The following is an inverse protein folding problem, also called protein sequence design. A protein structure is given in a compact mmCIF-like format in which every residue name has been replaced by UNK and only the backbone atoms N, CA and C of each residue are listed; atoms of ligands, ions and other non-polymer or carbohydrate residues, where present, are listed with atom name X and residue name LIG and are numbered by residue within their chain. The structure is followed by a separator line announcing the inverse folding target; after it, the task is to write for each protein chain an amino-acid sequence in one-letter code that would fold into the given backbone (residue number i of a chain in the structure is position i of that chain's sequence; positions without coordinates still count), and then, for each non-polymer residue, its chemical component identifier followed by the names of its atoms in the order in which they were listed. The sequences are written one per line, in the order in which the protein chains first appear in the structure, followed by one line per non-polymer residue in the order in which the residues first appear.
data_IF_642611413466
#
_entry.id   IF_642611413466
#
_cell.length_a   1.000
_cell.length_b   1.000
_cell.length_c   1.000
_cell.angle_alpha   90.00
_cell.angle_beta   90.00
_cell.angle_gamma   90.00
#
_symmetry.space_group_name_H-M   'P 1'
#
loop_
_entity.id
_entity.type
_entity.pdbx_description
1 polymer ?
#
# COMPACT_ATOMS: atom_id res chain seq x y z
N UNK A 1 -16.36 -7.64 26.89
CA UNK A 1 -16.69 -6.68 25.36
C UNK A 1 -15.60 -8.08 24.10
N UNK A 2 -16.54 -8.68 23.15
CA UNK A 2 -16.49 -9.14 22.23
C UNK A 2 -15.57 -8.85 21.45
N UNK A 3 -14.02 -8.70 20.80
CA UNK A 3 -13.35 -8.31 20.17
C UNK A 3 -13.45 -8.79 18.49
N UNK A 4 -14.38 -7.97 17.49
CA UNK A 4 -14.55 -8.11 16.43
C UNK A 4 -13.67 -7.84 15.55
N UNK A 5 -13.53 -8.58 13.87
CA UNK A 5 -12.39 -7.63 13.20
C UNK A 5 -12.69 -6.08 12.46
N UNK A 6 -11.93 -5.72 12.24
CA UNK A 6 -12.32 -4.32 11.54
C UNK A 6 -13.24 -4.30 10.48
N UNK A 7 -13.71 -3.18 10.73
CA UNK A 7 -15.09 -2.97 9.52
C UNK A 7 -14.61 -2.96 8.34
N UNK A 8 -13.49 -2.69 7.71
CA UNK A 8 -13.05 -2.82 6.20
C UNK A 8 -12.87 -3.89 5.47
N UNK A 9 -12.98 -5.32 6.40
CA UNK A 9 -13.07 -6.35 5.67
C UNK A 9 -14.70 -6.25 4.94
N UNK A 10 -15.70 -5.73 5.81
CA UNK A 10 -16.85 -5.59 4.91
C UNK A 10 -17.46 -4.29 4.03
N UNK A 11 -15.76 -4.11 3.70
CA UNK A 11 -16.29 -2.90 2.26
C UNK A 11 -16.40 -3.32 0.90
N UNK A 12 -17.53 -2.73 1.09
CA UNK A 12 -18.03 -2.87 -1.01
C UNK A 12 -18.11 -1.98 -1.48
N UNK A 13 -17.46 -0.75 -1.40
CA UNK A 13 -17.52 0.51 -2.64
C UNK A 13 -16.99 -0.36 -3.64
N UNK A 14 -17.50 0.45 -4.30
CA UNK A 14 -17.15 0.04 -5.85
C UNK A 14 -16.67 1.31 -6.35
N UNK A 15 -15.95 1.89 -7.45
CA UNK A 15 -15.94 2.70 -8.72
C UNK A 15 -15.20 2.43 -10.03
N UNK A 16 -15.85 0.95 -10.28
CA UNK A 16 -15.19 0.32 -11.82
C UNK A 16 -15.12 1.10 -12.97
N UNK A 17 -15.81 2.60 -12.90
CA UNK A 17 -15.16 3.22 -14.29
C UNK A 17 -14.20 3.81 -14.30
N UNK A 18 -14.08 4.34 -12.92
CA UNK A 18 -12.20 4.63 -12.60
C UNK A 18 -11.56 4.41 -12.41
N UNK A 19 -11.14 2.80 -12.24
CA UNK A 19 -10.48 1.69 -12.22
C UNK A 19 -10.23 1.18 -13.31
N UNK A 20 -11.19 1.19 -14.02
CA UNK A 20 -10.68 0.67 -15.65
C UNK A 20 -10.27 1.39 -16.15
N UNK A 21 -10.63 2.87 -15.99
CA UNK A 21 -9.78 4.37 -17.00
C UNK A 21 -8.43 4.47 -16.46
N UNK A 22 -8.51 4.01 -14.90
CA UNK A 22 -6.72 3.94 -14.86
C UNK A 22 -6.37 2.69 -15.48
N UNK A 23 -6.40 2.02 -15.04
CA UNK A 23 -5.96 0.49 -15.49
C UNK A 23 -5.41 0.59 -16.90
N UNK A 24 -6.33 0.90 -17.82
CA UNK A 24 -6.56 0.93 -19.66
C UNK A 24 -5.50 1.43 -19.73
N UNK A 25 -5.14 3.30 -19.02
CA UNK A 25 -4.41 3.90 -19.40
C UNK A 25 -3.36 4.06 -19.43
N UNK A 26 -2.75 2.82 -18.01
CA UNK A 26 -0.75 2.44 -17.86
C UNK A 26 -0.87 1.10 -18.03
N UNK A 27 -2.22 0.61 -18.81
CA UNK A 27 -1.60 -0.98 -18.85
C UNK A 27 -1.49 -2.39 -18.57
N UNK A 28 -2.07 -1.68 -17.12
CA UNK A 28 -2.16 -2.89 -16.26
C UNK A 28 -3.33 -3.78 -16.91
N UNK A 29 -2.88 -5.10 -17.02
CA UNK A 29 -4.29 -5.93 -17.15
C UNK A 29 -4.79 -6.42 -15.98
N UNK A 30 -5.87 -6.83 -15.58
CA UNK A 30 -6.29 -8.01 -14.43
C UNK A 30 -5.68 -9.20 -14.24
N UNK A 31 -5.32 -9.50 -13.12
CA UNK A 31 -4.49 -10.61 -12.43
C UNK A 31 -2.99 -10.71 -13.24
N UNK A 32 -2.36 -9.30 -14.05
CA UNK A 32 -1.14 -8.97 -14.18
C UNK A 32 -0.20 -8.23 -13.33
N UNK A 33 -0.76 -7.57 -12.06
CA UNK A 33 -0.24 -6.92 -11.44
C UNK A 33 -0.29 -6.84 -10.09
N UNK A 34 0.67 -6.81 -9.30
CA UNK A 34 0.50 -6.34 -7.38
C UNK A 34 0.53 -5.04 -7.27
N UNK A 35 -0.13 -4.70 -6.36
CA UNK A 35 -0.23 -3.44 -5.26
C UNK A 35 0.85 -3.27 -4.59
N UNK A 36 2.03 -2.22 -4.38
CA UNK A 36 2.58 -1.80 -3.42
C UNK A 36 2.11 -0.37 -2.90
N UNK A 37 1.75 -0.95 -1.43
CA UNK A 37 1.53 0.57 -0.35
C UNK A 37 2.71 1.07 0.14
N UNK A 38 3.57 2.04 0.01
CA UNK A 38 4.89 2.35 1.08
C UNK A 38 4.06 3.05 2.17
N UNK A 39 4.74 3.20 3.39
CA UNK A 39 4.32 4.31 4.29
C UNK A 39 5.30 4.33 5.33
N UNK A 40 5.60 5.56 5.50
CA UNK A 40 6.45 5.97 7.01
C UNK A 40 5.52 5.71 8.15
N UNK A 41 7.00 5.12 8.87
CA UNK A 41 6.12 4.48 10.55
C UNK A 41 5.28 4.88 11.12
N UNK A 42 4.67 6.47 11.32
CA UNK A 42 4.08 7.32 11.44
C UNK A 42 3.71 8.36 10.33
N UNK A 43 2.41 8.25 10.24
CA UNK A 43 1.63 9.19 9.15
C UNK A 43 2.31 10.40 9.44
N UNK A 44 3.08 11.44 8.45
CA UNK A 44 2.85 12.87 8.85
C UNK A 44 2.14 13.67 8.86
N UNK A 45 1.16 13.36 9.57
CA UNK A 45 -0.56 14.35 9.53
C UNK A 45 -0.25 15.70 9.57
N UNK A 46 0.85 16.21 9.90
CA UNK A 46 1.14 17.84 9.77
C UNK A 46 1.66 18.04 8.24
N UNK A 47 1.66 17.28 7.29
CA UNK A 47 1.60 17.49 6.22
C UNK A 47 0.38 17.64 5.17
N UNK A 48 -0.87 17.33 5.84
CA UNK A 48 -2.06 16.91 5.55
C UNK A 48 -3.11 18.32 6.06
N UNK A 49 -2.55 19.31 5.07
CA UNK A 49 -3.74 20.32 5.97
C UNK A 49 -4.78 20.25 6.24
N UNK A 50 -6.21 19.50 5.85
CA UNK A 50 -6.85 19.11 6.45
C UNK A 50 -6.94 18.79 7.74
N UNK A 51 -5.82 18.00 8.26
CA UNK A 51 -5.84 17.51 9.31
C UNK A 51 -5.52 18.62 10.49
N UNK A 52 -4.76 19.84 10.38
CA UNK A 52 -4.32 20.44 11.02
C UNK A 52 -3.85 20.51 12.62
N UNK A 53 -2.59 19.50 12.06
CA UNK A 53 -1.42 19.04 13.28
C UNK A 53 -0.76 20.20 13.17
N UNK A 54 0.09 20.26 14.25
CA UNK A 54 1.23 20.82 14.23
C UNK A 54 2.45 19.67 13.70
N UNK A 55 3.60 20.23 13.32
CA UNK A 55 4.80 19.43 13.39
C UNK A 55 5.49 18.05 14.64
N UNK A 56 5.65 17.16 14.29
CA UNK A 56 6.17 16.74 15.55
C UNK A 56 7.34 16.43 15.17
N UNK A 57 8.25 16.71 16.11
CA UNK A 57 9.42 16.05 15.55
C UNK A 57 10.12 15.12 15.90
N UNK A 58 9.41 14.45 17.04
CA UNK A 58 10.04 12.72 17.90
C UNK A 58 9.32 11.73 15.85
N UNK A 59 8.33 11.93 16.35
CA UNK A 59 7.55 10.63 14.71
C UNK A 59 8.26 11.67 13.43
N UNK A 60 9.17 12.38 13.01
CA UNK A 60 9.59 13.03 12.00
C UNK A 60 10.97 12.12 11.98
N UNK A 61 11.64 12.52 13.17
CA UNK A 61 13.11 11.77 13.71
C UNK A 61 13.13 10.14 13.59
N UNK A 62 11.72 9.71 14.09
CA UNK A 62 11.54 8.32 13.83
C UNK A 62 11.84 7.53 12.52
N UNK A 63 10.86 8.40 11.71
CA UNK A 63 10.67 8.15 10.17
C UNK A 63 11.75 8.29 9.49
N UNK A 64 12.96 9.38 9.49
CA UNK A 64 13.32 9.65 9.17
C UNK A 64 15.14 8.39 9.24
N UNK A 65 15.07 8.24 10.41
CA UNK A 65 15.76 7.29 10.89
C UNK A 65 15.79 5.97 10.36
N UNK A 66 14.46 5.23 9.74
CA UNK A 66 13.60 3.96 9.46
C UNK A 66 13.39 3.64 8.09
N UNK A 67 13.36 4.90 7.58
CA UNK A 67 12.86 4.80 6.02
C UNK A 67 13.59 4.10 5.16
N UNK A 68 15.03 4.04 4.93
CA UNK A 68 15.58 3.76 4.33
C UNK A 68 15.18 1.80 4.56
N UNK A 69 15.50 1.43 6.37
CA UNK A 69 15.38 0.25 6.42
C UNK A 69 14.03 -0.72 6.16
N UNK A 70 12.76 0.51 6.20
CA UNK A 70 11.82 0.17 5.78
C UNK A 70 11.21 -0.34 4.42
N UNK A 71 11.96 -0.01 3.66
CA UNK A 71 11.70 0.70 2.38
C UNK A 71 12.75 -0.05 1.00
N UNK A 72 13.95 -0.31 1.80
CA UNK A 72 14.45 -1.47 1.03
C UNK A 72 13.77 -2.75 0.66
N UNK A 73 13.47 -3.33 1.82
CA UNK A 73 12.72 -4.49 1.40
C UNK A 73 11.50 -4.78 0.49
N UNK A 74 10.80 -3.48 0.38
CA UNK A 74 9.77 -3.46 -0.73
C UNK A 74 10.51 -3.58 -1.94
N UNK A 75 11.82 -2.79 -2.10
CA UNK A 75 12.19 -2.46 -3.73
C UNK A 75 12.96 -3.91 -3.68
N UNK A 76 13.55 -4.71 -3.08
CA UNK A 76 14.12 -6.01 -3.48
C UNK A 76 12.62 -6.68 -3.58
N UNK A 77 11.74 -6.93 -3.06
CA UNK A 77 10.89 -7.58 -3.35
C UNK A 77 10.11 -7.34 -4.82
N UNK A 78 10.04 -5.72 -4.92
CA UNK A 78 9.57 -5.64 -6.42
C UNK A 78 10.73 -6.31 -7.38
N UNK A 79 12.13 -5.98 -7.56
CA UNK A 79 13.10 -6.23 -7.94
C UNK A 79 12.54 -7.79 -8.74
N UNK A 80 12.79 -8.39 -7.28
CA UNK A 80 12.52 -10.00 -7.75
C UNK A 80 10.62 -10.72 -8.39
N UNK A 81 9.76 -10.06 -7.73
CA UNK A 81 8.77 -10.07 -8.66
C UNK A 81 9.05 -9.51 -10.19
N UNK A 82 9.58 -8.43 -10.63
CA UNK A 82 9.58 -8.30 -11.93
C UNK A 82 10.73 -8.95 -12.96
N UNK A 83 11.60 -9.28 -11.99
CA UNK A 83 12.97 -10.14 -12.68
C UNK A 83 12.53 -11.73 -12.79
N UNK A 84 11.61 -11.70 -11.99
CA UNK A 84 10.68 -13.69 -12.15
C UNK A 84 9.50 -14.23 -12.58
N UNK A 85 8.78 -13.22 -13.31
CA UNK A 85 7.46 -12.97 -12.77
C UNK A 85 6.91 -12.06 -14.46
N UNK A 86 5.91 -12.03 -14.98
CA UNK A 86 5.03 -11.03 -16.20
C UNK A 86 4.96 -10.06 -15.65
N UNK A 87 4.46 -9.95 -14.20
CA UNK A 87 3.93 -9.06 -13.31
C UNK A 87 4.32 -7.54 -13.59
N UNK A 88 3.58 -6.45 -13.66
CA UNK A 88 3.55 -5.44 -13.15
C UNK A 88 3.25 -4.66 -11.78
N UNK A 89 4.27 -3.89 -11.58
CA UNK A 89 3.60 -3.39 -9.78
C UNK A 89 3.22 -2.09 -10.02
N UNK A 90 1.73 -1.99 -9.06
CA UNK A 90 0.98 -0.31 -8.45
C UNK A 90 1.73 -0.28 -7.74
N UNK A 91 2.36 1.25 -7.57
CA UNK A 91 2.33 1.75 -6.64
C UNK A 91 1.76 2.56 -5.97
N UNK A 92 0.86 2.42 -5.06
CA UNK A 92 -0.55 3.08 -4.88
C UNK A 92 -0.45 3.76 -3.52
N UNK A 93 -1.63 4.88 -3.26
CA UNK A 93 -1.04 5.57 -1.97
C UNK A 93 -2.61 4.91 -1.26
N UNK A 94 -2.56 4.69 0.07
CA UNK A 94 -3.95 4.92 0.73
C UNK A 94 -3.97 5.94 1.51
N UNK A 95 -3.04 7.27 1.75
CA UNK A 95 -3.39 8.49 2.28
C UNK A 95 -2.34 8.96 0.99
N UNK A 96 -2.38 10.50 1.34
CA UNK A 96 -1.96 11.71 0.88
C UNK A 96 -0.55 12.27 0.90
N UNK A 97 0.10 11.44 2.08
CA UNK A 97 1.35 11.95 2.46
C UNK A 97 2.42 10.35 1.47
N UNK A 98 1.37 9.05 0.71
CA UNK A 98 2.19 8.25 0.27
C UNK A 98 2.39 8.25 -0.99
N UNK A 99 2.37 8.89 -1.83
CA UNK A 99 2.15 9.46 -3.35
C UNK A 99 4.01 10.03 -3.72
N UNK A 100 4.23 10.82 -2.55
CA UNK A 100 5.34 11.07 -2.28
C UNK A 100 6.49 10.35 -2.03
N UNK A 101 6.68 9.27 -0.98
CA UNK A 101 6.64 8.26 -0.32
C UNK A 101 7.25 7.43 -1.01
N UNK A 102 6.10 6.72 -2.21
CA UNK A 102 6.30 5.59 -3.27
C UNK A 102 7.31 6.21 -4.03
N UNK A 103 6.65 7.51 -4.87
CA UNK A 103 8.18 8.29 -5.46
C UNK A 103 9.70 8.45 -4.86
N UNK A 104 9.86 8.69 -3.83
CA UNK A 104 11.16 8.81 -3.66
C UNK A 104 11.64 7.96 -3.08
N UNK A 105 11.03 6.76 -2.18
CA UNK A 105 11.64 5.81 -1.43
C UNK A 105 11.50 4.36 -1.91
N UNK A 106 11.16 4.25 -2.99
CA UNK A 106 10.69 3.19 -4.23
C UNK A 106 10.95 3.12 -5.03
N UNK A 107 10.11 4.16 -6.27
CA UNK A 107 10.26 4.44 -7.95
C UNK A 107 11.68 4.89 -8.15
N UNK A 108 11.96 6.12 -7.60
CA UNK A 108 13.26 7.00 -8.09
C UNK A 108 14.50 6.08 -7.74
N UNK A 109 14.37 5.30 -6.82
CA UNK A 109 15.51 4.17 -6.10
C UNK A 109 15.95 3.05 -7.31
N UNK A 110 14.81 2.49 -7.85
CA UNK A 110 14.57 1.20 -8.51
C UNK A 110 15.51 1.51 -9.77
N UNK A 111 16.58 0.04 -10.61
CA UNK A 111 17.14 0.35 -11.72
C UNK A 111 16.11 0.48 -12.89
N UNK A 112 16.42 1.14 -14.00
CA UNK A 112 15.83 1.27 -15.14
C UNK A 112 14.74 0.30 -15.91
N UNK A 113 15.65 -0.79 -15.90
CA UNK A 113 14.93 -1.78 -16.56
C UNK A 113 13.78 -2.44 -15.60
N UNK A 114 13.93 -2.39 -14.09
CA UNK A 114 12.58 -2.63 -13.41
C UNK A 114 11.71 -1.88 -13.05
N UNK A 115 12.01 -0.11 -13.27
CA UNK A 115 11.31 0.86 -13.06
C UNK A 115 10.24 1.08 -14.43
N UNK A 116 10.65 0.25 -15.97
CA UNK A 116 10.06 0.30 -16.92
C UNK A 116 8.39 -0.47 -16.85
N UNK A 117 8.44 -1.67 -15.57
CA UNK A 117 7.05 -2.41 -15.20
C UNK A 117 6.44 -2.17 -14.06
N UNK A 118 7.02 -1.09 -13.47
CA UNK A 118 6.63 -0.42 -12.18
C UNK A 118 5.26 0.85 -12.52
N UNK A 119 4.42 1.07 -12.57
CA UNK A 119 3.35 2.50 -12.42
C UNK A 119 3.08 2.96 -11.10
N UNK A 120 4.03 4.30 -10.61
CA UNK A 120 3.88 4.95 -9.38
C UNK A 120 2.63 5.80 -9.94
N UNK A 121 1.45 5.54 -9.20
CA UNK A 121 0.50 6.92 -8.78
C UNK A 121 0.29 8.28 -8.40
N UNK A 122 0.44 8.98 -9.23
CA UNK A 122 0.63 10.37 -8.85
C UNK A 122 -0.49 11.43 -7.84
N UNK A 123 -1.82 10.71 -7.98
CA UNK A 123 -2.71 11.06 -7.70
C UNK A 123 -3.32 10.62 -6.23
N UNK A 124 -3.75 11.37 -5.45
CA UNK A 124 -4.66 10.48 -4.57
C UNK A 124 -6.00 9.71 -4.99
N UNK A 125 -6.28 8.72 -4.73
CA UNK A 125 -7.45 8.14 -5.06
C UNK A 125 -9.07 7.83 -3.88
N UNK A 126 -9.93 7.43 -4.32
CA UNK A 126 -10.64 7.57 -2.95
C UNK A 126 -11.00 5.89 -2.78
N UNK A 127 -11.67 5.43 -1.46
CA UNK A 127 -11.63 4.01 -1.15
C UNK A 127 -12.57 3.26 -2.76
N UNK A 128 -13.70 3.32 -2.97
CA UNK A 128 -13.93 3.08 -3.99
C UNK A 128 -13.45 2.52 -4.99
N UNK A 129 -12.54 3.72 -5.85
CA UNK A 129 -11.55 3.29 -7.15
C UNK A 129 -10.46 2.23 -6.26
N UNK A 130 -9.96 2.70 -5.31
CA UNK A 130 -9.24 2.03 -4.87
C UNK A 130 -9.33 0.27 -5.03
N UNK A 131 -10.50 0.16 -4.16
CA UNK A 131 -11.16 -1.40 -4.15
C UNK A 131 -11.60 -1.74 -5.17
N UNK A 132 -11.79 -1.36 -6.20
CA UNK A 132 -12.18 -1.53 -7.35
C UNK A 132 -10.59 -1.73 -8.21
N UNK A 133 -9.68 -1.33 -7.78
CA UNK A 133 -8.42 -1.49 -8.30
C UNK A 133 -7.38 -2.84 -8.09
N UNK A 134 -7.73 -2.89 -6.44
CA UNK A 134 -7.43 -3.81 -6.06
C UNK A 134 -7.92 -5.65 -6.09
N UNK A 135 -9.07 -5.39 -6.48
CA UNK A 135 -10.11 -6.95 -6.96
C UNK A 135 -9.47 -7.41 -8.12
N UNK A 136 -9.08 -6.30 -9.00
CA UNK A 136 -8.24 -6.79 -10.52
C UNK A 136 -7.17 -7.09 -10.26
N UNK A 137 -6.38 -6.73 -9.01
CA UNK A 137 -4.84 -7.26 -9.00
C UNK A 137 -4.37 -8.55 -8.58
N UNK A 138 -3.11 -8.97 -8.90
CA UNK A 138 -2.76 -10.51 -8.47
C UNK A 138 -2.76 -10.84 -6.56
N UNK A 139 -2.92 -9.64 -6.40
CA UNK A 139 -2.49 -9.46 -4.56
C UNK A 139 -1.95 -8.19 -4.40
N UNK A 140 -1.69 -7.38 -2.99
CA UNK A 140 -1.13 -6.60 -2.85
C UNK A 140 0.15 -6.32 -1.28
N UNK A 141 0.70 -6.57 -1.40
CA UNK A 141 1.88 -5.73 -0.34
C UNK A 141 2.19 -4.82 -0.27
N UNK A 142 2.85 -4.39 1.56
CA UNK A 142 3.37 -3.45 1.81
C UNK A 142 3.68 -3.04 3.17
N UNK A 143 3.25 -2.02 3.23
CA UNK A 143 3.35 -1.05 4.75
C UNK A 143 2.19 -0.87 5.53
N UNK A 144 1.01 -0.71 4.82
CA UNK A 144 -0.46 -0.11 4.86
C UNK A 144 -1.69 -1.37 5.55
N UNK A 145 -2.15 -0.85 6.64
CA UNK A 145 -3.08 -2.09 7.27
C UNK A 145 -4.59 -1.99 6.34
N UNK A 146 -5.42 -0.85 5.96
CA UNK A 146 -6.64 -0.79 5.69
C UNK A 146 -6.55 -1.39 4.58
N UNK A 147 -6.16 -1.36 3.74
CA UNK A 147 -5.88 -1.67 1.94
C UNK A 147 -5.89 -3.30 2.13
N UNK A 148 -4.52 -3.94 3.20
CA UNK A 148 -4.93 -5.20 2.69
C UNK A 148 -5.92 -6.21 3.41
N UNK A 149 -6.62 -5.29 4.46
CA UNK A 149 -8.13 -5.74 4.89
C UNK A 149 -8.84 -5.65 3.66
N UNK A 150 -9.33 -5.07 2.92
CA UNK A 150 -10.19 -4.82 2.26
C UNK A 150 -9.61 -5.54 1.19
N UNK A 151 -8.30 -6.01 0.59
CA UNK A 151 -8.03 -6.70 -0.62
C UNK A 151 -8.39 -8.26 0.39
N UNK A 152 -8.42 -8.59 1.70
CA UNK A 152 -8.61 -9.83 1.94
C UNK A 152 -10.03 -10.69 2.23
N UNK A 153 -10.65 -9.29 2.73
CA UNK A 153 -12.04 -9.21 2.71
C UNK A 153 -12.65 -9.40 1.12
N UNK A 154 -12.22 -9.09 -0.16
CA UNK A 154 -12.86 -9.47 -0.82
C UNK A 154 -11.88 -10.40 -2.02
N UNK A 155 -11.65 -11.54 -0.98
CA UNK A 155 -10.98 -12.57 -2.09
C UNK A 155 -9.65 -12.35 -2.14
N UNK A 156 -8.64 -11.11 -2.33
CA UNK A 156 -7.57 -11.06 -2.97
C UNK A 156 -6.23 -11.37 -1.56
N UNK A 157 -5.36 -11.90 -2.31
CA UNK A 157 -4.42 -11.92 -0.91
C UNK A 157 -3.44 -10.77 -0.97
N UNK A 158 -3.41 -10.76 0.60
CA UNK A 158 -2.60 -9.49 0.49
C UNK A 158 -1.48 -9.78 1.73
N UNK A 159 -0.32 -9.16 1.65
CA UNK A 159 0.93 -9.58 2.70
C UNK A 159 1.15 -7.92 3.39
N UNK A 160 0.97 -7.75 4.74
CA UNK A 160 1.46 -6.74 5.58
C UNK A 160 3.04 -6.92 5.92
N UNK A 161 4.08 -5.80 5.63
CA UNK A 161 5.10 -5.71 6.03
C UNK A 161 4.85 -4.76 7.83
N UNK A 162 4.81 -5.39 8.87
CA UNK A 162 4.57 -5.13 10.21
C UNK A 162 5.97 -4.46 11.06
N UNK A 163 5.27 -3.05 11.80
CA UNK A 163 6.75 -2.99 12.40
C UNK A 163 5.78 -2.87 13.81
N UNK A 164 6.20 -2.78 14.80
CA UNK A 164 6.25 -2.37 16.40
C UNK A 164 4.74 -0.92 16.66
N UNK A 165 5.11 -0.03 15.74
CA UNK A 165 4.98 1.15 16.19
C UNK A 165 2.74 0.97 15.39
N UNK A 166 2.64 -0.13 14.86
CA UNK A 166 1.36 -0.63 13.75
C UNK A 166 0.28 -0.94 14.77
N UNK A 167 0.63 -0.87 16.42
CA UNK A 167 0.20 -1.03 17.73
C UNK A 167 -1.35 -2.30 17.59
N UNK A 168 -2.44 -2.18 18.14
CA UNK A 168 -3.65 -2.73 17.97
C UNK A 168 -4.04 -3.70 16.39
N UNK A 169 -3.80 -2.80 15.26
CA UNK A 169 -4.33 -2.97 14.13
C UNK A 169 -3.04 -4.45 13.97
N UNK A 170 -2.08 -4.41 14.14
CA UNK A 170 -0.72 -5.27 13.88
C UNK A 170 -1.01 -6.82 14.43
N UNK A 171 -1.68 -6.88 16.12
CA UNK A 171 -1.98 -7.72 16.89
C UNK A 171 -3.39 -8.69 16.19
N UNK A 172 -4.52 -7.77 15.62
CA UNK A 172 -5.84 -8.14 14.43
C UNK A 172 -5.38 -9.42 14.07
N UNK A 173 -4.09 -9.32 12.64
CA UNK A 173 -3.86 -10.70 12.20
C UNK A 173 -3.84 -12.14 12.63
N UNK A 174 -3.06 -12.05 13.77
CA UNK A 174 -3.37 -13.38 14.62
C UNK A 174 -4.40 -13.68 14.90
N UNK A 175 -4.78 -12.70 15.80
CA UNK A 175 -6.07 -12.82 16.38
C UNK A 175 -7.79 -13.34 15.36
N UNK A 176 -7.15 -12.96 13.95
CA UNK A 176 -8.04 -13.86 12.97
C UNK A 176 -7.53 -14.67 12.09
N UNK A 177 -6.47 -15.74 12.66
CA UNK A 177 -5.56 -16.65 12.44
C UNK A 177 -5.06 -16.52 11.19
N UNK A 178 -4.32 -15.11 10.42
CA UNK A 178 -3.26 -14.51 9.58
C UNK A 178 -1.84 -14.15 10.10
N UNK A 179 -1.65 -15.22 10.76
CA UNK A 179 -0.28 -14.38 11.75
C UNK A 179 1.01 -14.34 11.03
N UNK A 180 0.67 -15.18 9.93
CA UNK A 180 2.16 -15.71 8.95
C UNK A 180 1.95 -14.76 7.56
N UNK A 181 0.94 -13.48 7.74
CA UNK A 181 0.51 -12.88 6.77
C UNK A 181 0.88 -11.30 6.39
#
# INVERSE_FOLDING_TARGET
MEFGPDGAFATDLRDDDAAQAFLARHQLETGKFLCCIPRLRYTPYWLIPSKKRPFDEVKHARNEAMKEHDHAPLRQAIEEVVRHTELKILLCPEDQTQMAVGRELIYDRLPDEIRRRVVWRPDYWLPGEALSTYIRSAGLFGNEMHSPIMCIGNGVPAIVCRWTEHTSKGLMWRDIGLEDW
#
